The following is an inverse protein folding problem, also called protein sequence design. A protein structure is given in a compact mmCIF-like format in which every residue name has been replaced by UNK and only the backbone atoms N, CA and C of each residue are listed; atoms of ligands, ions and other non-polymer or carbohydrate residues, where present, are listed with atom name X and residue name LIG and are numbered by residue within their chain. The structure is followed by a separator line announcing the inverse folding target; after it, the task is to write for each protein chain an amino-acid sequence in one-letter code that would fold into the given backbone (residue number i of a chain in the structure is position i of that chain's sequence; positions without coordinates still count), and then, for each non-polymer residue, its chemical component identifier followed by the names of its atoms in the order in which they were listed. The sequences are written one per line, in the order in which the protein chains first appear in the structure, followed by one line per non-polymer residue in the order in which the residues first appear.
data_IF_968391340961
#
_entry.id   IF_968391340961
#
_cell.length_a   1.000
_cell.length_b   1.000
_cell.length_c   1.000
_cell.angle_alpha   90.00
_cell.angle_beta   90.00
_cell.angle_gamma   90.00
#
_symmetry.space_group_name_H-M   'P 1'
#
loop_
_entity.id
_entity.type
_entity.pdbx_description
1 polymer ?
#
# COMPACT_ATOMS: atom_id res chain seq x y z
N UNK A 1 24.58 19.18 -4.25
CA UNK A 1 23.84 21.21 -4.13
C UNK A 1 25.31 21.51 -4.44
N UNK A 2 25.15 22.37 -5.08
CA UNK A 2 26.06 23.64 -5.39
C UNK A 2 25.90 24.68 -4.48
N UNK A 3 27.34 25.10 -3.65
CA UNK A 3 27.71 25.81 -3.16
C UNK A 3 27.93 27.13 -3.72
N UNK A 4 27.32 28.38 -3.37
CA UNK A 4 27.62 29.32 -3.32
C UNK A 4 26.33 30.13 -3.70
N UNK A 5 25.12 29.92 -4.03
CA UNK A 5 23.62 30.44 -3.98
C UNK A 5 22.60 30.36 -3.05
N UNK A 6 23.37 31.05 -2.00
CA UNK A 6 21.77 30.84 -0.47
C UNK A 6 20.57 30.56 -0.64
N UNK A 7 20.36 31.79 -1.58
CA UNK A 7 18.90 31.93 -2.39
C UNK A 7 18.39 30.66 -3.06
N UNK A 8 19.19 30.45 -3.75
CA UNK A 8 18.88 29.41 -4.82
C UNK A 8 19.02 27.96 -4.17
N UNK A 9 19.92 27.59 -3.07
CA UNK A 9 19.96 26.83 -2.39
C UNK A 9 18.68 26.35 -1.60
N UNK A 10 17.89 27.16 -0.85
CA UNK A 10 16.96 26.66 -0.61
C UNK A 10 15.59 26.98 -0.74
N UNK A 11 15.69 27.42 -2.17
CA UNK A 11 14.17 27.16 -3.49
C UNK A 11 15.16 25.94 -4.18
N UNK A 12 15.80 25.33 -4.19
CA UNK A 12 16.17 24.03 -5.16
C UNK A 12 16.73 22.81 -4.09
N UNK A 13 17.50 22.93 -3.12
CA UNK A 13 17.98 22.22 -2.61
C UNK A 13 16.85 21.51 -1.54
N UNK A 14 17.03 22.74 -0.42
CA UNK A 14 15.90 22.66 0.77
C UNK A 14 14.32 22.80 0.05
N UNK A 15 14.51 23.60 -1.06
CA UNK A 15 12.87 23.46 -1.34
C UNK A 15 12.31 22.48 -2.00
N UNK A 16 12.86 21.18 -2.34
CA UNK A 16 12.30 19.95 -2.85
C UNK A 16 12.33 19.44 -1.23
N UNK A 17 12.88 19.65 -0.26
CA UNK A 17 12.40 18.71 1.18
C UNK A 17 11.27 19.52 1.65
N UNK A 18 11.00 20.96 1.26
CA UNK A 18 10.29 22.02 1.80
C UNK A 18 8.91 21.39 1.19
N UNK A 19 9.38 21.70 -0.32
CA UNK A 19 7.51 20.96 -1.22
C UNK A 19 7.20 19.70 -0.54
N UNK A 20 8.38 18.52 0.11
CA UNK A 20 7.69 17.77 -0.16
C UNK A 20 7.04 17.69 1.50
N UNK A 21 7.11 18.10 2.49
CA UNK A 21 6.95 18.01 4.07
C UNK A 21 5.86 19.49 4.26
N UNK A 22 5.97 20.36 3.87
CA UNK A 22 5.59 21.49 4.23
C UNK A 22 4.49 22.16 3.36
N UNK A 23 4.57 21.79 1.84
CA UNK A 23 3.69 22.32 0.69
C UNK A 23 2.50 21.76 0.18
N UNK A 24 3.10 20.35 1.02
CA UNK A 24 1.64 19.23 0.76
C UNK A 24 0.87 19.05 1.90
N UNK A 25 1.30 19.72 3.13
CA UNK A 25 0.81 19.45 4.36
C UNK A 25 1.73 18.17 5.47
N UNK A 26 1.83 18.19 6.20
CA UNK A 26 2.60 17.11 7.63
C UNK A 26 2.03 15.56 7.14
N UNK A 27 0.39 15.77 6.34
CA UNK A 27 0.57 14.02 6.09
C UNK A 27 1.11 13.10 5.18
N UNK A 28 2.12 11.88 5.90
CA UNK A 28 2.77 11.56 4.90
C UNK A 28 2.27 10.93 3.62
N UNK A 29 0.74 11.11 3.43
CA UNK A 29 0.20 9.89 2.14
C UNK A 29 0.10 11.54 1.03
N UNK A 30 0.52 12.33 1.51
CA UNK A 30 0.33 13.95 0.25
C UNK A 30 1.56 13.70 0.07
N UNK A 31 2.84 13.58 0.83
CA UNK A 31 4.07 14.04 0.51
C UNK A 31 4.55 13.72 -0.59
N UNK A 32 5.55 13.64 -1.60
CA UNK A 32 6.17 13.25 -3.06
C UNK A 32 7.10 12.08 -2.41
N UNK A 33 7.40 10.71 -3.53
CA UNK A 33 7.43 10.03 -2.86
C UNK A 33 8.70 9.28 -3.60
N UNK A 34 8.45 9.66 -4.56
CA UNK A 34 9.84 9.31 -5.39
C UNK A 34 10.85 10.66 -5.85
N UNK A 35 11.93 10.00 -6.71
CA UNK A 35 13.31 10.53 -6.86
C UNK A 35 12.69 11.65 -7.79
N UNK A 36 11.91 11.06 -8.98
CA UNK A 36 11.30 12.05 -10.27
C UNK A 36 10.59 13.31 -9.36
N UNK A 37 9.52 13.07 -8.34
CA UNK A 37 8.58 13.89 -7.92
C UNK A 37 9.39 14.81 -7.39
N UNK A 38 10.14 14.96 -6.55
CA UNK A 38 11.30 15.41 -5.33
C UNK A 38 12.19 16.27 -6.25
N UNK A 39 12.53 15.66 -7.38
CA UNK A 39 13.17 16.71 -8.29
C UNK A 39 12.41 17.70 -8.76
N UNK A 40 11.62 17.21 -9.68
CA UNK A 40 10.70 18.44 -9.99
C UNK A 40 10.04 18.95 -9.34
N UNK A 41 9.54 18.80 -8.12
CA UNK A 41 9.07 19.84 -7.04
C UNK A 41 10.06 20.15 -6.49
N UNK A 42 11.56 20.48 -6.77
CA UNK A 42 12.61 21.64 -6.31
C UNK A 42 12.47 22.16 -7.53
N UNK A 43 13.12 21.63 -8.59
CA UNK A 43 12.84 22.61 -9.82
C UNK A 43 11.62 23.68 -10.19
N UNK A 44 10.31 22.86 -9.82
CA UNK A 44 8.78 23.74 -9.87
C UNK A 44 8.97 25.09 -8.93
N UNK A 45 9.82 25.05 -7.24
CA UNK A 45 10.01 25.94 -6.65
C UNK A 45 10.55 27.21 -7.01
N UNK A 46 12.19 26.47 -7.75
CA UNK A 46 13.20 27.44 -8.57
C UNK A 46 12.21 28.12 -9.49
N UNK A 47 11.52 27.58 -10.28
CA UNK A 47 10.40 28.79 -11.35
C UNK A 47 9.08 29.55 -10.79
N UNK A 48 8.91 29.14 -9.73
CA UNK A 48 8.16 30.11 -9.06
C UNK A 48 8.51 31.43 -8.22
N UNK A 49 9.88 31.09 -7.87
CA UNK A 49 10.92 32.26 -7.52
C UNK A 49 11.40 33.25 -8.08
N UNK A 50 11.80 34.13 -7.93
CA UNK A 50 12.32 35.65 -8.38
C UNK A 50 13.63 35.37 -8.74
N UNK A 51 14.43 34.05 -8.91
CA UNK A 51 15.59 33.88 -9.51
C UNK A 51 15.61 34.16 -11.13
N UNK A 52 16.67 34.40 -11.29
CA UNK A 52 16.54 34.82 -13.07
C UNK A 52 17.41 33.69 -13.68
N UNK A 53 18.06 32.67 -12.93
CA UNK A 53 18.89 31.57 -13.44
C UNK A 53 17.65 29.89 -13.37
N UNK A 54 16.40 30.30 -13.16
CA UNK A 54 15.41 29.30 -13.73
C UNK A 54 16.00 28.23 -14.57
N UNK A 55 16.34 28.82 -15.79
CA UNK A 55 16.59 27.69 -17.26
C UNK A 55 18.00 26.75 -16.43
N UNK A 56 18.84 27.67 -15.83
CA UNK A 56 20.07 26.87 -15.37
C UNK A 56 19.93 25.33 -14.58
N UNK A 57 19.05 25.83 -13.60
CA UNK A 57 18.42 24.62 -12.66
C UNK A 57 17.94 23.83 -13.32
N UNK A 58 16.67 24.01 -14.28
CA UNK A 58 16.46 22.64 -15.18
C UNK A 58 17.16 22.44 -15.99
N UNK A 59 18.29 22.57 -16.64
CA UNK A 59 19.32 22.03 -17.16
C UNK A 59 20.13 21.37 -16.40
N UNK A 60 20.61 21.65 -15.34
CA UNK A 60 21.71 20.81 -14.38
C UNK A 60 20.97 19.93 -13.37
N UNK A 61 20.03 20.27 -12.69
CA UNK A 61 19.45 19.20 -11.97
C UNK A 61 18.69 18.21 -12.88
N UNK A 62 19.18 16.94 -13.25
CA UNK A 62 18.68 15.95 -13.99
C UNK A 62 18.95 14.90 -12.67
N UNK A 63 18.22 13.99 -12.93
CA UNK A 63 18.18 12.55 -12.12
C UNK A 63 18.88 11.66 -12.94
N UNK A 64 19.96 10.69 -12.40
CA UNK A 64 20.66 9.95 -13.27
C UNK A 64 19.91 8.70 -12.86
N UNK A 65 19.03 7.22 -13.26
CA UNK A 65 18.40 6.35 -12.91
C UNK A 65 17.29 6.25 -13.08
N UNK A 66 16.40 5.65 -12.14
CA UNK A 66 15.08 5.39 -12.58
C UNK A 66 13.95 6.49 -11.49
N UNK A 67 13.41 7.31 -12.10
CA UNK A 67 12.98 8.14 -10.90
C UNK A 67 11.82 7.89 -10.45
N UNK A 68 11.46 6.85 -10.25
CA UNK A 68 9.76 6.07 -9.67
C UNK A 68 10.51 5.50 -8.13
N UNK A 69 11.92 5.17 -8.53
CA UNK A 69 12.13 5.15 -6.84
C UNK A 69 12.26 5.86 -5.76
N UNK A 70 11.68 5.31 -4.76
CA UNK A 70 11.24 5.99 -3.54
C UNK A 70 12.26 6.03 -2.58
N UNK A 71 13.45 7.08 -1.77
CA UNK A 71 14.02 7.06 -1.23
C UNK A 71 13.67 6.62 -0.18
N UNK A 72 14.76 6.43 1.03
CA UNK A 72 14.17 6.18 2.16
C UNK A 72 14.52 7.50 3.10
N UNK A 73 13.71 8.25 3.24
CA UNK A 73 13.61 9.86 4.17
C UNK A 73 13.62 9.57 5.43
N UNK A 74 14.91 9.72 6.52
CA UNK A 74 14.65 9.52 7.88
C UNK A 74 15.06 7.52 8.11
N UNK A 75 15.34 7.36 9.25
CA UNK A 75 15.22 5.81 9.60
C UNK A 75 13.96 5.20 9.13
N UNK A 76 14.27 4.32 8.31
CA UNK A 76 13.35 3.42 8.25
C UNK A 76 12.99 2.39 9.32
N UNK A 77 12.10 2.07 9.31
CA UNK A 77 10.76 1.26 10.24
C UNK A 77 10.66 -0.15 10.05
N UNK A 78 10.85 -1.02 10.82
CA UNK A 78 9.97 -2.41 10.35
C UNK A 78 8.46 -2.40 10.95
N UNK A 79 7.38 -2.78 9.91
CA UNK A 79 6.37 -3.01 9.80
C UNK A 79 6.42 -4.77 10.05
N UNK A 80 5.49 -5.01 10.74
CA UNK A 80 4.74 -6.85 11.36
C UNK A 80 3.69 -7.00 10.33
N UNK A 81 4.39 -8.00 9.35
CA UNK A 81 3.46 -8.56 8.53
C UNK A 81 2.83 -9.96 9.03
N UNK A 82 1.89 -9.97 9.34
CA UNK A 82 1.50 -11.69 9.90
C UNK A 82 0.57 -12.36 8.87
N UNK A 83 1.56 -13.25 7.99
CA UNK A 83 0.85 -14.47 7.04
C UNK A 83 1.99 -16.00 7.45
N UNK A 84 0.69 -16.86 6.91
CA UNK A 84 1.40 -18.36 7.17
C UNK A 84 2.24 -18.41 6.63
N UNK A 85 2.87 -19.52 6.84
CA UNK A 85 4.28 -19.89 6.36
C UNK A 85 3.86 -21.09 5.37
N UNK A 86 2.70 -21.57 5.51
CA UNK A 86 1.94 -22.84 4.99
C UNK A 86 0.64 -22.22 4.69
N UNK A 87 0.30 -22.49 3.04
CA UNK A 87 -1.21 -22.08 3.38
C UNK A 87 -1.96 -23.45 1.96
N UNK A 88 -2.80 -23.19 2.09
CA UNK A 88 -3.32 -24.43 1.16
C UNK A 88 -3.32 -24.65 -0.14
N UNK A 89 -2.91 -25.56 -1.42
CA UNK A 89 -3.10 -25.79 -2.69
C UNK A 89 -4.42 -24.71 -3.86
N UNK A 90 -5.29 -25.20 -2.91
CA UNK A 90 -6.60 -24.27 -3.63
C UNK A 90 -6.97 -22.49 -3.14
N UNK A 91 -5.88 -22.56 -2.24
CA UNK A 91 -5.92 -20.87 -1.68
C UNK A 91 -5.97 -20.02 -2.68
N UNK A 92 -6.89 -19.12 -3.49
CA UNK A 92 -7.03 -18.47 -4.80
C UNK A 92 -6.54 -16.76 -4.44
N UNK A 93 -6.45 -16.28 -3.43
CA UNK A 93 -5.79 -14.95 -2.90
C UNK A 93 -5.41 -15.28 -1.41
N UNK A 94 -4.48 -14.76 -1.32
CA UNK A 94 -3.64 -13.96 -0.13
C UNK A 94 -4.01 -13.16 0.55
N UNK A 95 -4.59 -12.76 1.66
CA UNK A 95 -4.89 -11.98 2.03
C UNK A 95 -4.74 -11.34 3.56
N UNK A 96 -4.16 -10.30 3.82
CA UNK A 96 -3.24 -9.90 5.26
C UNK A 96 -3.21 -8.30 5.12
N UNK A 97 -2.68 -7.57 6.61
CA UNK A 97 -2.56 -6.59 6.40
C UNK A 97 -0.88 -6.15 6.49
N UNK A 98 -0.79 -4.93 5.77
CA UNK A 98 0.52 -4.67 5.67
C UNK A 98 0.25 -3.11 5.64
N UNK A 99 1.70 -2.14 6.04
CA UNK A 99 1.71 -0.74 5.96
C UNK A 99 0.79 0.20 4.80
N UNK A 100 -0.04 0.63 5.12
CA UNK A 100 -0.73 1.57 4.35
C UNK A 100 0.01 2.10 3.20
N UNK A 101 -0.38 2.08 1.97
CA UNK A 101 0.22 2.62 0.94
C UNK A 101 1.14 1.44 0.21
N UNK A 102 1.54 1.09 0.96
CA UNK A 102 3.11 -0.07 1.01
C UNK A 102 2.74 -0.86 -0.48
N UNK A 103 3.66 -1.40 -1.62
CA UNK A 103 3.58 -1.85 -2.32
C UNK A 103 3.77 -3.66 -2.12
N UNK A 104 2.67 -4.63 -2.72
CA UNK A 104 3.74 -5.86 -2.36
C UNK A 104 2.94 -6.72 -3.27
N UNK A 105 3.82 -7.87 -3.77
CA UNK A 105 3.98 -8.53 -4.67
C UNK A 105 3.94 -9.94 -3.92
N UNK A 106 3.81 -10.98 -5.29
CA UNK A 106 3.64 -11.91 -5.28
C UNK A 106 4.23 -12.96 -6.25
N UNK A 107 5.43 -13.42 -6.12
CA UNK A 107 6.21 -14.20 -7.30
C UNK A 107 6.88 -15.48 -7.19
N UNK A 108 7.31 -16.53 -7.69
CA UNK A 108 8.10 -17.39 -7.54
C UNK A 108 9.24 -16.77 -8.38
N UNK A 109 10.08 -17.68 -8.84
CA UNK A 109 11.38 -17.06 -9.30
C UNK A 109 11.88 -16.62 -10.52
N UNK A 110 10.40 -16.71 -11.48
CA UNK A 110 10.21 -16.28 -12.96
C UNK A 110 9.54 -15.23 -13.25
N UNK A 111 8.22 -15.71 -12.73
CA UNK A 111 6.89 -14.69 -12.82
C UNK A 111 6.25 -14.61 -11.71
N UNK A 112 5.87 -12.90 -11.92
CA UNK A 112 5.48 -12.38 -10.98
C UNK A 112 3.67 -12.44 -11.59
N UNK A 113 2.91 -13.21 -10.50
CA UNK A 113 1.34 -13.33 -9.83
C UNK A 113 0.90 -12.44 -10.12
N UNK A 114 0.78 -11.30 -8.71
CA UNK A 114 0.23 -10.18 -8.45
C UNK A 114 0.78 -9.46 -7.68
N UNK A 115 0.46 -7.70 -8.16
CA UNK A 115 0.78 -7.05 -7.44
C UNK A 115 0.13 -6.02 -7.54
N UNK A 116 0.17 -5.38 -5.92
CA UNK A 116 -1.15 -4.06 -5.16
C UNK A 116 -0.21 -3.66 -4.56
N UNK A 117 -1.01 -1.88 -4.28
CA UNK A 117 -0.83 -0.98 -3.43
C UNK A 117 -1.66 -1.40 -2.13
N UNK A 118 -1.10 -1.30 -0.77
CA UNK A 118 -2.18 -1.70 -0.21
C UNK A 118 -2.79 -0.09 0.00
N UNK A 119 -4.01 -0.65 0.75
CA UNK A 119 -5.13 -0.05 0.52
C UNK A 119 -5.01 0.95 1.97
N UNK A 120 -5.74 2.24 2.29
CA UNK A 120 -5.70 3.13 2.94
C UNK A 120 -6.16 2.60 3.98
N UNK A 121 -7.03 1.48 4.47
CA UNK A 121 -7.19 0.59 5.65
C UNK A 121 -6.12 -0.31 5.99
N UNK A 122 -5.15 -0.36 5.46
CA UNK A 122 -3.74 -1.29 5.57
C UNK A 122 -4.27 -3.00 4.96
N UNK A 123 -5.25 -3.52 4.39
CA UNK A 123 -5.91 -4.31 3.78
C UNK A 123 -5.88 -4.94 2.40
N UNK A 124 -4.63 -5.97 2.12
CA UNK A 124 -4.48 -6.18 0.66
C UNK A 124 -5.20 -7.59 0.41
N UNK A 125 -5.33 -8.02 -0.74
CA UNK A 125 -5.67 -9.58 -1.40
C UNK A 125 -4.92 -9.49 -2.43
N UNK A 126 -3.56 -10.03 -2.61
CA UNK A 126 -3.18 -10.69 -3.94
C UNK A 126 -3.63 -12.17 -4.23
N UNK A 127 -3.72 -12.08 -5.53
CA UNK A 127 -4.46 -13.43 -6.33
C UNK A 127 -3.53 -14.23 -6.40
N UNK A 128 -3.70 -15.49 -6.33
CA UNK A 128 -2.59 -16.62 -6.37
C UNK A 128 -3.29 -17.43 -7.60
N UNK A 129 -2.18 -18.00 -8.82
CA UNK A 129 -2.63 -18.42 -9.89
C UNK A 129 -3.41 -19.95 -9.39
N UNK A 130 -4.06 -20.82 -10.35
CA UNK A 130 -4.61 -21.69 -10.09
C UNK A 130 -3.46 -22.85 -10.53
N UNK A 131 -3.17 -24.06 -9.75
CA UNK A 131 -2.28 -25.23 -9.90
C UNK A 131 -0.76 -24.90 -9.23
N UNK A 132 -0.28 -23.89 -8.70
CA UNK A 132 0.75 -23.70 -7.54
C UNK A 132 0.76 -24.78 -7.22
N UNK A 133 2.00 -25.05 -7.04
CA UNK A 133 2.36 -26.51 -5.87
C UNK A 133 3.28 -26.50 -5.09
N UNK A 134 4.47 -25.55 -5.07
CA UNK A 134 5.53 -25.44 -4.35
C UNK A 134 5.79 -24.12 -3.32
N UNK A 135 5.86 -23.28 -4.09
CA UNK A 135 6.00 -21.77 -3.12
C UNK A 135 5.99 -20.89 -3.94
N UNK A 136 5.80 -19.72 -3.20
CA UNK A 136 5.78 -18.37 -3.64
C UNK A 136 6.89 -17.29 -2.43
N UNK A 137 7.33 -16.02 -3.09
CA UNK A 137 8.03 -15.09 -2.46
C UNK A 137 6.78 -14.13 -2.37
N UNK A 138 6.16 -13.90 -0.50
CA UNK A 138 5.70 -12.32 -1.06
C UNK A 138 6.75 -11.43 -0.15
N UNK A 139 6.73 -10.33 -1.40
CA UNK A 139 7.52 -8.80 -1.27
C UNK A 139 6.38 -7.95 -0.59
N UNK A 140 6.89 -7.05 0.00
CA UNK A 140 6.35 -6.12 0.94
C UNK A 140 7.87 -4.87 0.99
N UNK A 141 6.93 -3.64 -0.06
CA UNK A 141 7.66 -2.88 0.09
C UNK A 141 6.89 -1.21 0.37
N UNK A 142 7.52 -0.16 1.18
CA UNK A 142 6.96 1.20 1.03
C UNK A 142 8.06 2.32 1.44
N UNK A 143 7.69 3.20 1.71
CA UNK A 143 7.99 4.38 2.21
C UNK A 143 9.10 4.48 2.97
N UNK A 144 9.89 4.60 3.76
CA UNK A 144 10.27 4.50 5.03
C UNK A 144 10.22 2.92 5.73
N UNK A 145 10.21 2.09 4.41
CA UNK A 145 10.13 0.89 5.11
C UNK A 145 11.16 -0.27 5.25
N UNK A 146 11.85 -1.16 6.42
CA UNK A 146 12.46 -2.18 5.55
C UNK A 146 11.70 -3.13 4.81
N UNK A 147 12.15 -3.20 3.71
CA UNK A 147 11.79 -4.56 2.94
C UNK A 147 10.92 -5.73 3.70
N UNK A 148 9.82 -6.40 3.57
CA UNK A 148 10.07 -7.84 3.94
C UNK A 148 9.80 -8.39 2.79
N UNK A 149 10.41 -9.74 3.14
CA UNK A 149 10.69 -10.95 2.50
C UNK A 149 9.89 -12.30 3.07
N UNK A 150 9.11 -12.97 2.56
CA UNK A 150 8.60 -13.95 3.07
C UNK A 150 8.20 -14.96 2.04
N UNK A 151 9.00 -16.64 2.00
CA UNK A 151 8.71 -17.83 0.98
C UNK A 151 6.84 -18.21 2.17
N UNK A 152 6.45 -18.53 1.55
CA UNK A 152 4.84 -19.46 1.58
C UNK A 152 4.85 -20.53 0.82
N UNK A 153 4.70 -21.50 1.76
CA UNK A 153 4.68 -22.98 0.95
C UNK A 153 2.82 -23.20 0.47
N UNK A 154 2.98 -24.20 -0.64
CA UNK A 154 1.26 -24.44 -0.59
C UNK A 154 1.86 -26.01 -0.35
N UNK A 155 0.74 -26.45 -0.04
CA UNK A 155 0.49 -27.84 0.54
C UNK A 155 -0.71 -27.92 1.83
N UNK A 156 -0.96 -29.55 2.25
CA UNK A 156 -1.95 -29.84 2.64
C UNK A 156 -1.80 -28.79 4.18
N UNK A 157 -2.93 -28.18 4.47
CA UNK A 157 -3.11 -27.21 5.90
C UNK A 157 -4.08 -28.07 6.91
N UNK A 158 -3.78 -29.21 8.27
CA UNK A 158 -4.21 -29.94 8.64
C UNK A 158 -4.94 -29.35 9.52
N UNK A 159 -4.72 -27.70 10.04
CA UNK A 159 -5.46 -26.83 10.80
C UNK A 159 -6.94 -26.51 10.02
N UNK A 160 -7.95 -25.47 10.87
CA UNK A 160 -8.46 -24.82 10.15
C UNK A 160 -8.15 -23.69 9.48
N UNK A 161 -8.26 -23.83 8.00
CA UNK A 161 -7.77 -22.56 7.54
C UNK A 161 -8.61 -21.75 7.04
N UNK A 162 -9.09 -20.32 7.74
CA UNK A 162 -10.18 -19.42 6.99
C UNK A 162 -10.26 -18.79 5.82
N UNK A 163 -10.99 -18.50 5.56
CA UNK A 163 -10.63 -17.40 4.25
C UNK A 163 -11.70 -16.33 3.79
N UNK A 164 -11.85 -15.70 3.30
CA UNK A 164 -12.76 -14.65 3.21
C UNK A 164 -13.20 -15.05 1.89
N UNK A 165 -14.53 -14.70 1.54
CA UNK A 165 -14.99 -15.20 -0.10
C UNK A 165 -15.54 -13.89 -0.26
N UNK A 166 -17.14 -13.89 -1.04
CA UNK A 166 -17.65 -12.65 -1.01
C UNK A 166 -17.68 -11.60 -0.55
N UNK A 167 -17.68 -10.63 -0.58
CA UNK A 167 -18.26 -8.94 0.29
C UNK A 167 -19.23 -8.37 -0.41
N UNK A 168 -20.41 -8.24 0.09
CA UNK A 168 -21.74 -8.05 -0.59
C UNK A 168 -22.21 -7.16 0.02
N UNK A 169 -22.50 -5.75 -0.14
CA UNK A 169 -23.30 -4.87 0.38
C UNK A 169 -24.68 -4.77 0.06
N UNK A 170 -25.79 -4.85 0.80
CA UNK A 170 -27.26 -4.94 0.93
C UNK A 170 -27.83 -3.81 1.52
N UNK A 171 -28.06 -2.82 0.35
CA UNK A 171 -28.55 -1.48 0.90
C UNK A 171 -30.13 -1.64 0.00
N UNK A 172 -30.96 -2.55 0.38
CA UNK A 172 -32.49 -2.89 0.25
C UNK A 172 -32.95 -1.99 1.13
N UNK A 173 -32.96 -1.47 2.01
CA UNK A 173 -33.33 -0.56 2.53
C UNK A 173 -32.85 1.06 2.35
N UNK A 174 -32.05 1.30 1.36
CA UNK A 174 -31.67 2.63 1.15
C UNK A 174 -32.39 2.52 -0.57
N UNK A 175 -31.24 3.17 -1.30
CA UNK A 175 -31.65 3.13 -2.79
C UNK A 175 -31.52 2.19 -3.74
N UNK A 176 -31.18 0.75 -3.13
CA UNK A 176 -30.45 -0.52 -4.05
C UNK A 176 -30.35 -0.36 -4.67
N UNK A 177 -28.75 0.22 -5.00
CA UNK A 177 -27.66 0.57 -6.42
C UNK A 177 -27.15 -0.35 -6.19
N UNK A 178 -26.74 -1.21 -4.72
CA UNK A 178 -25.32 -2.32 -4.64
C UNK A 178 -24.24 -1.42 -3.65
N UNK A 179 -24.59 0.09 -3.61
CA UNK A 179 -23.63 1.18 -3.09
C UNK A 179 -23.73 1.57 -1.65
N UNK A 180 -23.21 2.15 -0.45
CA UNK A 180 -23.13 2.35 0.70
C UNK A 180 -23.37 4.05 0.46
N UNK A 181 -24.13 4.69 0.18
CA UNK A 181 -24.44 6.06 0.26
C UNK A 181 -24.45 6.84 1.79
N UNK A 182 -24.16 8.12 1.59
CA UNK A 182 -24.78 8.98 2.73
C UNK A 182 -25.73 9.14 3.69
N UNK A 183 -26.00 8.45 4.66
CA UNK A 183 -27.60 8.36 5.77
C UNK A 183 -27.86 7.18 5.68
N UNK A 184 -27.09 6.37 4.83
CA UNK A 184 -27.94 5.11 4.48
C UNK A 184 -27.62 3.87 5.22
N UNK A 185 -28.37 2.55 5.64
CA UNK A 185 -27.94 1.70 6.54
C UNK A 185 -27.73 0.74 5.35
N UNK A 186 -26.89 0.05 5.33
CA UNK A 186 -26.14 -1.41 4.63
C UNK A 186 -26.16 -2.35 5.66
N UNK A 187 -26.25 -3.36 5.21
CA UNK A 187 -26.18 -4.97 5.74
C UNK A 187 -24.75 -5.75 5.15
N UNK A 188 -23.41 -5.68 5.81
CA UNK A 188 -22.53 -6.23 5.33
C UNK A 188 -22.29 -7.54 5.20
N UNK A 189 -22.69 -8.15 4.28
CA UNK A 189 -22.65 -10.03 3.85
C UNK A 189 -21.38 -10.50 3.53
N UNK A 190 -20.78 -11.33 4.54
CA UNK A 190 -18.72 -11.67 4.18
C UNK A 190 -19.26 -12.83 4.02
N UNK A 191 -18.78 -13.45 3.55
CA UNK A 191 -19.08 -15.03 2.70
C UNK A 191 -17.08 -15.47 3.65
N UNK A 192 -17.36 -16.48 4.75
CA UNK A 192 -16.38 -17.43 5.05
C UNK A 192 -16.18 -18.76 4.66
N UNK A 193 -14.77 -19.26 4.17
CA UNK A 193 -14.71 -20.47 4.23
C UNK A 193 -13.46 -21.15 4.45
N UNK A 194 -13.78 -22.22 5.38
CA UNK A 194 -12.74 -23.07 5.72
C UNK A 194 -12.33 -23.89 4.40
N UNK A 195 -11.08 -23.90 4.43
CA UNK A 195 -10.26 -23.98 3.21
C UNK A 195 -8.96 -25.19 3.67
N UNK A 196 -9.09 -25.16 5.14
CA UNK A 196 -8.12 -26.57 6.17
C UNK A 196 -9.14 -27.46 6.68
N UNK A 197 -8.04 -28.43 6.67
CA UNK A 197 -9.08 -30.01 7.21
C UNK A 197 -9.56 -29.92 8.07
N UNK A 198 -9.23 -29.03 9.79
CA UNK A 198 -9.93 -29.56 10.60
C UNK A 198 -11.01 -28.79 10.24
N UNK A 199 -12.25 -28.57 11.60
CA UNK A 199 -12.98 -27.93 11.66
C UNK A 199 -12.88 -27.03 12.36
N UNK A 200 -13.63 -26.00 11.95
CA UNK A 200 -13.24 -24.56 13.42
C UNK A 200 -15.01 -24.62 14.19
N UNK A 201 -15.02 -24.33 15.69
CA UNK A 201 -15.44 -24.42 16.62
C UNK A 201 -16.35 -22.95 17.33
N UNK A 202 -15.38 -22.20 16.74
CA UNK A 202 -15.95 -21.12 17.10
C UNK A 202 -14.93 -20.14 15.87
N UNK A 203 -15.91 -19.12 15.15
CA UNK A 203 -15.15 -18.19 14.55
C UNK A 203 -15.76 -17.01 15.17
N UNK A 204 -14.78 -16.10 15.33
CA UNK A 204 -14.94 -14.52 15.87
C UNK A 204 -14.49 -13.52 14.67
N UNK A 205 -15.19 -12.45 13.73
CA UNK A 205 -14.75 -11.33 13.07
C UNK A 205 -14.90 -10.18 13.51
N UNK A 206 -14.14 -9.48 12.94
CA UNK A 206 -14.38 -8.04 13.67
C UNK A 206 -13.98 -7.26 12.36
N UNK A 207 -14.97 -6.31 12.51
CA UNK A 207 -15.43 -5.52 11.43
C UNK A 207 -14.49 -4.31 11.80
N UNK A 208 -13.38 -3.38 10.93
CA UNK A 208 -12.83 -2.38 11.32
C UNK A 208 -12.91 -1.46 10.36
N UNK A 209 -13.36 0.14 10.84
CA UNK A 209 -13.84 0.89 9.73
C UNK A 209 -12.32 2.31 10.21
N UNK A 210 -11.90 2.70 8.91
CA UNK A 210 -10.78 3.62 9.18
C UNK A 210 -11.61 4.90 8.65
N UNK A 211 -12.93 5.24 7.95
CA UNK A 211 -13.38 6.58 7.92
C UNK A 211 -14.68 6.62 9.63
N UNK A 212 -14.20 8.36 9.52
CA UNK A 212 -15.15 8.56 10.77
C UNK A 212 -16.55 9.18 10.07
N UNK A 213 -17.23 8.32 9.11
CA UNK A 213 -18.04 8.80 8.00
C UNK A 213 -19.21 7.21 8.32
N UNK A 214 -18.50 6.28 8.82
CA UNK A 214 -19.53 5.20 8.76
C UNK A 214 -19.13 4.59 10.07
N UNK A 215 -20.28 4.18 11.24
CA UNK A 215 -20.46 3.99 12.07
C UNK A 215 -21.32 2.52 12.04
N UNK A 216 -20.54 1.39 12.57
CA UNK A 216 -20.53 -0.12 12.54
C UNK A 216 -21.23 -0.45 13.74
N UNK A 217 -22.52 -0.65 13.28
CA UNK A 217 -23.83 -1.20 14.32
C UNK A 217 -23.50 -2.67 14.43
N UNK A 218 -23.11 -3.58 15.52
CA UNK A 218 -23.01 -4.74 15.58
C UNK A 218 -24.25 -5.41 16.34
N UNK A 219 -25.05 -6.16 15.61
CA UNK A 219 -26.28 -7.46 16.40
C UNK A 219 -25.50 -8.01 16.99
#
# INVERSE_FOLDING_TARGET
CTPGLSVTYETSGAGAFDRLFHTHGEAPGNWYHTLGQINFSGNMSVSASTSPRKKYYWETYILLGDPSLSPMIGRPDTFRIDVPDKVPTDLEALNFFAKPFAYAALSDFDTLWSARFVSPSGNISLSIPAGVKDSCLLTVTGQNMIPFFKTIYFGEVKEAFMTTGSIVFDDSGGNNDGLPDYGEYVNLKVTVKNIGKAPTSKLTAHLAVASSLITVEAD
#
